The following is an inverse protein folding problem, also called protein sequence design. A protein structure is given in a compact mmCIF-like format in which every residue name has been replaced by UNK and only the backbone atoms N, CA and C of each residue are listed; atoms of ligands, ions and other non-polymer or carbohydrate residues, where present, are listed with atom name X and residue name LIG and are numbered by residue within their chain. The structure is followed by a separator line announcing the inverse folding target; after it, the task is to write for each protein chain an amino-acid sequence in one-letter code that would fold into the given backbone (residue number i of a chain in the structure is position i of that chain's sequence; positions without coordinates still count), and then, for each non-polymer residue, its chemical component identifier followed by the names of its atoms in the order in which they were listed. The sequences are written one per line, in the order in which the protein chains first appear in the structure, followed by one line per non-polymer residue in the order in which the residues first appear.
data_IF_379628374447
#
_entry.id   IF_379628374447
#
_cell.length_a   1.000
_cell.length_b   1.000
_cell.length_c   1.000
_cell.angle_alpha   90.00
_cell.angle_beta   90.00
_cell.angle_gamma   90.00
#
_symmetry.space_group_name_H-M   'P 1'
#
loop_
_entity.id
_entity.type
_entity.pdbx_description
1 polymer ?
#
# COMPACT_ATOMS: atom_id res chain seq x y z
N UNK A 1 -32.82 16.03 51.22
CA UNK A 1 -32.69 15.25 50.46
C UNK A 1 -32.44 15.14 49.27
N UNK A 2 -33.71 15.96 48.19
CA UNK A 2 -33.55 16.28 46.83
C UNK A 2 -32.28 16.66 46.09
N UNK A 3 -31.82 17.64 46.50
CA UNK A 3 -30.24 18.21 46.22
C UNK A 3 -29.74 16.97 46.07
N UNK A 4 -29.49 16.25 47.63
CA UNK A 4 -28.29 15.19 47.40
C UNK A 4 -28.44 13.93 46.50
N UNK A 5 -29.83 13.82 45.99
CA UNK A 5 -29.99 12.72 44.90
C UNK A 5 -29.42 13.09 43.78
N UNK A 6 -29.89 14.37 43.49
CA UNK A 6 -29.59 15.77 42.01
C UNK A 6 -28.05 15.52 41.85
N UNK A 7 -27.63 15.57 43.02
CA UNK A 7 -26.00 15.98 43.46
C UNK A 7 -25.32 14.15 42.81
N UNK A 8 -25.64 13.65 43.18
CA UNK A 8 -25.23 12.22 43.04
C UNK A 8 -25.70 11.85 41.56
N UNK A 9 -26.85 11.70 41.54
CA UNK A 9 -27.15 11.67 39.76
C UNK A 9 -25.80 12.19 38.72
N UNK A 10 -25.88 13.93 38.82
CA UNK A 10 -24.77 14.37 38.03
C UNK A 10 -23.48 13.81 37.59
N UNK A 11 -23.00 13.55 39.59
CA UNK A 11 -21.39 12.90 39.39
C UNK A 11 -21.28 11.84 38.76
N UNK A 12 -22.40 10.48 38.96
CA UNK A 12 -22.34 9.44 38.13
C UNK A 12 -22.48 9.80 36.60
N UNK A 13 -23.13 10.78 36.37
CA UNK A 13 -23.29 10.53 34.87
C UNK A 13 -22.32 11.17 34.16
N UNK A 14 -21.27 12.37 34.84
CA UNK A 14 -20.48 12.73 34.32
C UNK A 14 -19.41 11.46 33.96
N UNK A 15 -18.77 10.93 35.55
CA UNK A 15 -17.92 10.32 35.72
C UNK A 15 -18.18 8.58 34.43
N UNK A 16 -19.81 8.36 34.02
CA UNK A 16 -19.82 7.36 33.22
C UNK A 16 -19.59 8.03 31.31
N UNK A 17 -19.52 8.99 31.54
CA UNK A 17 -19.01 9.96 30.42
C UNK A 17 -17.99 10.20 30.22
N UNK A 18 -17.08 10.26 31.67
CA UNK A 18 -15.47 10.03 31.05
C UNK A 18 -15.33 8.97 31.06
N UNK A 19 -15.49 7.96 31.82
CA UNK A 19 -15.40 6.71 31.28
C UNK A 19 -15.31 5.86 29.69
N UNK A 20 -16.37 6.00 29.54
CA UNK A 20 -17.03 6.31 28.11
C UNK A 20 -15.58 6.63 27.16
N UNK A 21 -15.51 7.63 27.40
CA UNK A 21 -14.81 8.53 26.19
C UNK A 21 -13.57 7.85 26.79
N UNK A 22 -13.13 8.06 27.74
CA UNK A 22 -11.50 7.35 27.65
C UNK A 22 -11.05 5.64 27.03
N UNK A 23 -12.40 5.46 27.52
CA UNK A 23 -12.55 3.68 26.68
C UNK A 23 -12.81 3.80 25.04
N UNK A 24 -12.98 5.27 24.72
CA UNK A 24 -13.14 5.10 23.09
C UNK A 24 -12.03 5.40 22.68
N UNK A 25 -11.33 6.43 23.00
CA UNK A 25 -10.41 6.80 22.88
C UNK A 25 -8.73 5.13 23.59
N UNK A 26 -8.56 4.90 23.93
CA UNK A 26 -7.75 3.67 24.18
C UNK A 26 -7.47 2.29 23.24
N UNK A 27 -8.72 2.38 22.18
CA UNK A 27 -7.94 1.55 21.05
C UNK A 27 -6.92 2.76 19.86
N UNK A 28 -7.23 3.48 19.56
CA UNK A 28 -6.33 4.70 19.29
C UNK A 28 -4.79 4.72 19.67
N UNK A 29 -4.54 4.49 20.44
CA UNK A 29 -3.14 4.80 21.30
C UNK A 29 -2.45 3.32 20.33
N UNK A 30 -2.82 2.53 20.12
CA UNK A 30 -2.06 1.12 19.65
C UNK A 30 -1.04 1.84 18.69
N UNK A 31 -1.80 3.04 17.62
CA UNK A 31 -1.33 3.31 16.87
C UNK A 31 -0.52 4.47 16.58
N UNK A 32 -0.63 5.02 17.84
CA UNK A 32 0.30 6.08 17.66
C UNK A 32 2.08 6.24 17.93
N UNK A 33 2.58 4.96 18.30
CA UNK A 33 3.69 5.10 17.93
C UNK A 33 4.52 5.36 16.70
N UNK A 34 3.58 4.43 15.49
CA UNK A 34 3.47 4.64 14.11
C UNK A 34 3.18 5.55 13.49
N UNK A 35 2.62 6.73 13.78
CA UNK A 35 1.93 8.08 13.74
C UNK A 35 3.47 8.84 13.66
N UNK A 36 3.96 9.33 15.02
CA UNK A 36 4.97 10.01 15.09
C UNK A 36 6.33 9.50 14.49
N UNK A 37 6.39 8.28 14.37
CA UNK A 37 7.52 8.02 13.69
C UNK A 37 7.38 7.80 11.93
N UNK A 38 6.18 7.80 11.73
CA UNK A 38 5.92 8.11 9.84
C UNK A 38 6.27 9.84 9.81
N UNK A 39 5.95 10.44 11.07
CA UNK A 39 5.99 11.89 10.52
C UNK A 39 7.70 12.27 10.65
N UNK A 40 8.08 11.78 11.14
CA UNK A 40 9.75 11.85 11.57
C UNK A 40 10.11 11.49 9.83
N UNK A 41 10.02 10.33 9.81
CA UNK A 41 10.79 9.33 8.67
C UNK A 41 10.53 10.49 7.53
N UNK A 42 8.76 11.02 7.57
CA UNK A 42 8.70 11.89 6.57
C UNK A 42 9.63 13.20 6.12
N UNK A 43 9.92 13.51 7.58
CA UNK A 43 10.49 15.03 7.43
C UNK A 43 12.01 14.47 6.94
N UNK A 44 12.17 13.30 7.50
CA UNK A 44 13.81 12.85 6.58
C UNK A 44 13.95 12.77 5.67
N UNK A 45 13.07 11.59 4.91
CA UNK A 45 12.97 12.14 3.35
C UNK A 45 13.04 12.97 2.63
N UNK A 46 12.68 14.27 3.02
CA UNK A 46 11.64 15.04 2.61
C UNK A 46 13.58 16.04 2.48
N UNK A 47 14.05 16.28 3.77
CA UNK A 47 15.81 16.43 3.86
C UNK A 47 16.71 15.93 3.24
N UNK A 48 16.77 14.73 3.22
CA UNK A 48 17.65 13.99 2.84
C UNK A 48 17.13 13.83 1.24
N UNK A 49 16.27 13.52 0.72
CA UNK A 49 16.01 12.89 -0.59
C UNK A 49 15.34 13.72 -1.07
N UNK A 50 14.58 15.20 -1.07
CA UNK A 50 14.25 16.08 -1.75
C UNK A 50 12.92 15.88 -1.99
N UNK A 51 12.26 14.77 -1.74
CA UNK A 51 10.99 14.28 -1.89
C UNK A 51 10.75 13.72 -1.54
N UNK A 52 9.11 13.01 -1.45
CA UNK A 52 7.95 11.97 -0.41
C UNK A 52 7.03 11.57 -1.47
N UNK A 53 6.39 10.55 -0.81
CA UNK A 53 5.29 9.64 -1.65
C UNK A 53 3.90 10.60 -1.04
N UNK A 54 4.12 12.01 -0.37
CA UNK A 54 3.07 12.38 0.42
C UNK A 54 2.61 12.02 1.78
N UNK A 55 2.62 12.84 3.02
CA UNK A 55 2.34 12.78 3.83
C UNK A 55 0.99 11.56 4.33
N UNK A 56 -0.17 11.95 3.36
CA UNK A 56 -1.47 11.04 4.10
C UNK A 56 -1.19 10.11 3.25
N UNK A 57 -0.20 9.43 2.05
CA UNK A 57 -0.03 7.96 1.87
C UNK A 57 0.70 6.92 2.75
N UNK A 58 2.04 8.30 3.40
CA UNK A 58 2.66 7.35 4.96
C UNK A 58 1.73 7.14 5.85
N UNK A 59 1.47 8.30 6.38
CA UNK A 59 0.68 7.38 6.94
C UNK A 59 -0.40 6.60 6.82
N UNK A 60 -1.10 6.53 5.62
CA UNK A 60 -1.91 5.48 5.42
C UNK A 60 -1.47 3.95 5.23
N UNK A 61 -0.04 3.90 4.64
CA UNK A 61 0.40 2.68 5.10
C UNK A 61 1.05 2.56 6.00
N UNK A 62 1.37 3.35 7.16
CA UNK A 62 1.79 2.82 8.52
C UNK A 62 0.24 2.20 9.52
N UNK A 63 -0.45 3.05 9.14
CA UNK A 63 -1.53 2.56 9.76
C UNK A 63 -2.59 1.42 9.38
N UNK A 64 -2.39 1.18 8.19
CA UNK A 64 -3.09 0.05 6.97
C UNK A 64 -2.56 -1.39 6.75
N UNK A 65 -1.07 -0.66 6.50
CA UNK A 65 -0.20 -1.61 5.85
C UNK A 65 -0.13 -0.79 3.90
N UNK A 66 0.58 -1.16 3.68
CA UNK A 66 0.53 -1.06 2.11
C UNK A 66 0.17 -2.16 1.53
N UNK A 67 -0.40 -1.53 0.40
CA UNK A 67 -0.94 -3.09 -0.69
C UNK A 67 0.20 -3.22 -2.10
N UNK A 68 0.28 -4.79 -1.98
CA UNK A 68 1.43 -4.89 -2.76
C UNK A 68 0.94 -4.86 -4.27
N UNK A 69 1.36 -3.99 -5.67
CA UNK A 69 0.94 -3.89 -6.30
C UNK A 69 0.80 -5.34 -7.65
N UNK A 70 0.12 -5.51 -8.57
CA UNK A 70 0.46 -6.18 -9.15
C UNK A 70 1.35 -6.82 -10.00
N UNK A 71 2.22 -5.10 -10.15
CA UNK A 71 3.64 -5.62 -10.79
C UNK A 71 4.59 -6.32 -9.58
N UNK A 72 4.63 -6.35 -8.48
CA UNK A 72 5.22 -7.08 -7.38
C UNK A 72 4.80 -8.68 -6.87
N UNK A 73 3.78 -8.85 -8.28
CA UNK A 73 3.70 -10.40 -8.61
C UNK A 73 3.96 -10.91 -10.00
N UNK A 74 4.52 -9.79 -10.86
CA UNK A 74 4.53 -9.80 -11.98
C UNK A 74 6.20 -10.26 -12.13
N UNK A 75 6.51 -12.22 -12.75
CA UNK A 75 7.66 -12.45 -12.41
C UNK A 75 7.90 -12.39 -13.90
N UNK A 76 7.12 -12.10 -14.78
CA UNK A 76 7.29 -11.79 -16.37
C UNK A 76 9.09 -11.06 -16.89
N UNK A 77 9.74 -10.81 -17.47
CA UNK A 77 10.40 -10.51 -17.46
C UNK A 77 10.34 -9.39 -18.44
N UNK A 78 10.44 -8.09 -17.92
CA UNK A 78 9.66 -6.66 -18.11
C UNK A 78 10.51 -7.09 -19.53
N UNK A 79 9.64 -7.08 -20.90
CA UNK A 79 9.37 -7.02 -21.85
C UNK A 79 9.87 -5.24 -22.43
N UNK A 80 10.77 -4.60 -22.64
CA UNK A 80 10.91 -3.31 -23.18
C UNK A 80 9.93 -3.48 -24.69
N UNK A 81 9.06 -2.88 -24.34
CA UNK A 81 8.47 -2.48 -25.86
C UNK A 81 9.32 -0.91 -26.63
N UNK A 82 10.09 -1.98 -26.90
CA UNK A 82 10.78 -0.40 -27.51
C UNK A 82 9.55 0.04 -28.88
N UNK A 83 9.84 1.18 -28.53
CA UNK A 83 8.42 2.18 -29.05
C UNK A 83 8.43 2.00 -30.68
N UNK A 84 6.89 1.39 -30.84
CA UNK A 84 6.95 1.82 -32.16
C UNK A 84 5.69 2.20 -32.49
N UNK A 85 5.33 3.54 -32.59
CA UNK A 85 3.98 4.23 -33.12
C UNK A 85 2.60 3.11 -32.48
N UNK A 86 2.24 3.72 -31.74
CA UNK A 86 0.77 3.06 -31.14
C UNK A 86 -0.30 3.58 -32.15
N UNK A 87 -0.55 3.26 -33.59
CA UNK A 87 -1.52 2.91 -34.24
C UNK A 87 -2.77 2.51 -33.81
N UNK A 88 -3.59 3.02 -33.09
CA UNK A 88 -5.02 2.84 -32.92
C UNK A 88 -5.39 1.04 -33.66
N UNK A 89 -4.80 0.39 -32.27
CA UNK A 89 -5.87 -0.97 -32.68
C UNK A 89 -6.76 -1.03 -31.98
N UNK A 90 -8.13 -0.53 -32.84
CA UNK A 90 -9.35 -1.16 -32.65
C UNK A 90 -9.63 -2.62 -32.54
N UNK A 91 -10.33 -2.56 -31.23
CA UNK A 91 -10.05 -4.16 -30.64
C UNK A 91 -11.29 -4.91 -31.48
N UNK A 92 -10.98 -5.55 -32.28
CA UNK A 92 -12.17 -6.70 -32.78
C UNK A 92 -11.77 -8.18 -32.95
N UNK A 93 -12.46 -8.69 -32.39
CA UNK A 93 -13.15 -10.04 -31.75
C UNK A 93 -11.81 -11.41 -32.73
N UNK A 94 -12.36 -12.49 -31.84
CA UNK A 94 -12.67 -13.99 -32.29
C UNK A 94 -11.51 -14.57 -32.78
N UNK A 95 -10.79 -15.34 -31.81
CA UNK A 95 -10.66 -17.10 -31.93
C UNK A 95 -9.87 -17.21 -33.16
N UNK A 96 -8.62 -17.91 -33.35
CA UNK A 96 -8.24 -18.80 -34.56
C UNK A 96 -7.17 -19.91 -33.00
N UNK A 97 -7.32 -21.26 -33.46
CA UNK A 97 -6.16 -21.90 -32.40
C UNK A 97 -5.28 -22.46 -33.68
N UNK A 98 -3.84 -21.99 -32.63
CA UNK A 98 -2.48 -21.71 -33.54
C UNK A 98 -2.18 -23.54 -33.72
N UNK A 99 -1.76 -24.22 -34.74
CA UNK A 99 -1.31 -25.54 -34.70
C UNK A 99 0.15 -25.65 -34.05
N UNK A 100 1.09 -26.33 -34.11
CA UNK A 100 2.16 -26.63 -33.04
C UNK A 100 3.29 -25.94 -34.40
N UNK A 101 3.90 -25.07 -33.50
CA UNK A 101 4.92 -24.43 -33.75
C UNK A 101 6.28 -25.58 -34.06
N UNK A 102 6.66 -25.36 -35.82
CA UNK A 102 7.76 -26.20 -36.36
C UNK A 102 8.83 -25.51 -36.15
N UNK A 103 9.63 -25.06 -34.96
CA UNK A 103 10.21 -24.18 -34.83
C UNK A 103 11.54 -25.21 -34.08
N UNK A 104 12.68 -25.61 -34.42
CA UNK A 104 13.62 -26.38 -33.90
C UNK A 104 14.66 -25.53 -32.74
N UNK A 105 14.75 -25.80 -31.81
CA UNK A 105 14.86 -24.81 -30.57
C UNK A 105 16.39 -24.23 -31.04
N UNK A 106 16.43 -22.89 -31.02
CA UNK A 106 17.65 -22.23 -31.49
C UNK A 106 18.26 -22.69 -29.65
N UNK A 107 19.59 -22.32 -30.40
CA UNK A 107 20.55 -22.37 -28.97
C UNK A 107 20.38 -21.45 -28.04
N UNK A 108 19.59 -22.02 -27.11
CA UNK A 108 19.25 -20.86 -25.49
C UNK A 108 20.53 -20.67 -24.73
N UNK A 109 21.09 -19.58 -25.19
CA UNK A 109 22.04 -19.66 -23.84
C UNK A 109 21.58 -19.34 -22.50
N UNK A 110 21.67 -19.92 -21.42
CA UNK A 110 20.64 -19.71 -20.15
C UNK A 110 22.02 -18.00 -19.83
N UNK A 111 21.30 -17.31 -19.20
CA UNK A 111 21.34 -15.76 -18.27
C UNK A 111 22.30 -16.23 -17.37
N UNK A 112 22.26 -17.23 -17.05
CA UNK A 112 23.33 -17.86 -15.94
C UNK A 112 25.15 -18.61 -16.56
N UNK A 113 25.36 -18.43 -17.19
CA UNK A 113 26.54 -18.60 -18.12
C UNK A 113 27.03 -17.45 -18.69
N UNK A 114 28.08 -16.75 -18.66
CA UNK A 114 28.63 -15.62 -19.35
C UNK A 114 29.20 -16.53 -20.84
N UNK A 115 28.95 -16.02 -22.05
CA UNK A 115 29.77 -16.98 -23.21
C UNK A 115 31.42 -16.75 -23.07
N UNK A 116 31.84 -18.09 -23.15
CA UNK A 116 32.90 -18.39 -23.55
C UNK A 116 33.65 -18.39 -24.71
N UNK A 117 34.28 -17.56 -24.85
CA UNK A 117 35.32 -17.95 -26.35
C UNK A 117 35.80 -18.91 -26.83
#
# INVERSE_FOLDING_TARGET
MRLLITVRRRTISALLCLALSIWAVIPAFSHTPDVFETIQDHMEMIAEHGHSHGLAEDLYWALHGHGHDAADHDHSQAIPILGHNAKDLTVFSDAWPLGPPSARPGRIFRIERPPRA
#
